data_IF_053092133595
#
_entry.id   IF_053092133595
#
_cell.length_a   1.000
_cell.length_b   1.000
_cell.length_c   1.000
_cell.angle_alpha   90.00
_cell.angle_beta   90.00
_cell.angle_gamma   90.00
#
_symmetry.space_group_name_H-M   'P 1'
#
loop_
_entity.id
_entity.type
_entity.pdbx_description
1 polymer ?
#
# COMPACT_ATOMS: atom_id res chain seq x y z
N UNK A 1 -7.46 3.15 -6.05
CA UNK A 1 -6.70 1.70 -6.09
C UNK A 1 -6.13 2.13 -7.87
N UNK A 2 -7.20 3.04 -8.59
CA UNK A 2 -6.86 3.02 -9.93
C UNK A 2 -5.61 3.01 -10.76
N UNK A 3 -4.77 3.73 -9.58
CA UNK A 3 -3.36 4.72 -9.87
C UNK A 3 -2.66 3.15 -9.81
N UNK A 4 -2.81 2.46 -8.74
CA UNK A 4 -2.47 1.34 -8.70
C UNK A 4 -2.49 0.38 -10.15
N UNK A 5 -3.36 -0.03 -10.46
CA UNK A 5 -4.35 -0.59 -12.02
C UNK A 5 -3.69 0.48 -12.78
N UNK A 6 -3.32 1.00 -13.09
CA UNK A 6 -2.88 1.60 -14.27
C UNK A 6 -1.30 2.53 -14.30
N UNK A 7 -0.82 1.82 -13.20
CA UNK A 7 0.43 1.62 -13.33
C UNK A 7 1.32 2.85 -12.59
N UNK A 8 0.61 3.82 -12.41
CA UNK A 8 0.99 5.18 -12.29
C UNK A 8 0.64 6.39 -13.26
N UNK A 9 1.13 7.40 -13.79
CA UNK A 9 2.45 7.77 -12.74
C UNK A 9 1.74 8.12 -11.12
N UNK A 10 2.43 8.04 -10.25
CA UNK A 10 2.67 7.96 -8.81
C UNK A 10 2.85 9.79 -8.11
N UNK A 11 2.18 10.10 -7.16
CA UNK A 11 2.05 11.22 -6.91
C UNK A 11 3.44 11.45 -5.69
N UNK A 12 3.60 10.35 -5.26
CA UNK A 12 4.85 10.37 -3.99
C UNK A 12 5.53 9.84 -4.69
N UNK A 13 6.35 10.24 -5.80
CA UNK A 13 8.00 9.61 -6.55
C UNK A 13 8.79 9.37 -5.83
N UNK A 14 9.32 7.93 -5.88
CA UNK A 14 10.28 7.10 -4.97
C UNK A 14 9.72 6.84 -3.94
N UNK A 15 8.66 7.14 -3.45
CA UNK A 15 7.56 6.02 -2.33
C UNK A 15 7.06 5.37 -2.96
N UNK A 16 6.05 5.71 -3.52
CA UNK A 16 4.83 4.91 -3.77
C UNK A 16 5.07 4.46 -4.94
N UNK A 17 4.94 2.99 -5.15
CA UNK A 17 5.71 1.39 -5.43
C UNK A 17 6.55 0.83 -4.95
N UNK A 18 7.66 1.59 -3.65
CA UNK A 18 8.53 0.72 -2.82
C UNK A 18 8.23 -0.50 -2.36
N UNK A 19 8.98 -1.26 -2.42
CA UNK A 19 8.96 -2.28 -1.48
C UNK A 19 8.75 -2.43 0.31
N UNK A 20 6.92 -2.79 0.24
CA UNK A 20 6.55 -3.33 1.89
C UNK A 20 7.22 -4.26 2.36
N UNK A 21 8.34 -4.29 3.34
CA UNK A 21 9.31 -5.59 4.22
C UNK A 21 8.13 -6.58 4.58
N UNK A 22 7.25 -6.34 5.25
CA UNK A 22 5.83 -6.69 6.31
C UNK A 22 6.84 -7.49 7.41
N UNK A 23 7.85 -6.82 7.68
CA UNK A 23 8.75 -6.64 9.31
C UNK A 23 8.08 -7.68 10.13
N UNK A 24 6.88 -6.41 10.68
CA UNK A 24 5.83 -7.00 11.56
C UNK A 24 5.06 -8.32 11.21
N UNK A 25 5.43 -9.10 10.35
CA UNK A 25 3.93 -9.99 10.01
C UNK A 25 3.09 -10.42 9.60
N UNK A 26 2.12 -9.21 10.00
CA UNK A 26 0.76 -8.47 10.03
C UNK A 26 0.31 -9.25 8.70
N UNK A 27 0.72 -9.27 7.64
CA UNK A 27 0.16 -9.43 6.31
C UNK A 27 0.63 -10.85 5.88
N UNK A 28 0.04 -12.01 5.44
CA UNK A 28 0.57 -13.40 4.88
C UNK A 28 2.31 -13.18 4.39
N UNK A 29 2.85 -14.26 5.09
CA UNK A 29 4.15 -14.39 4.61
C UNK A 29 4.43 -14.54 3.10
N UNK A 30 5.64 -13.70 2.50
CA UNK A 30 5.80 -13.91 0.90
C UNK A 30 7.07 -13.78 0.68
N UNK A 31 8.11 -13.93 -0.15
CA UNK A 31 9.19 -13.12 -0.54
C UNK A 31 9.57 -11.96 -0.54
N UNK A 32 10.89 -11.44 -0.31
CA UNK A 32 11.47 -10.31 -0.09
C UNK A 32 10.89 -9.72 -1.75
N UNK A 33 9.77 -8.44 -1.37
CA UNK A 33 9.97 -7.70 -3.34
C UNK A 33 8.16 -8.13 -2.98
N UNK A 34 7.58 -8.70 -2.64
CA UNK A 34 6.33 -9.15 -3.07
C UNK A 34 5.15 -8.15 -2.74
N UNK A 35 5.77 -7.61 -1.90
CA UNK A 35 4.65 -6.55 -1.34
C UNK A 35 5.31 -5.20 -2.03
N UNK A 36 4.90 -4.07 -2.37
CA UNK A 36 4.55 -2.55 -2.80
C UNK A 36 3.65 -1.76 -1.82
N UNK A 37 4.31 -0.33 -1.08
CA UNK A 37 3.38 0.53 -0.46
C UNK A 37 3.12 1.56 -1.50
N UNK A 38 1.69 2.04 -1.14
CA UNK A 38 1.49 3.11 -2.17
C UNK A 38 0.62 4.21 -0.88
N UNK A 39 0.54 5.78 -1.04
CA UNK A 39 0.11 6.86 -0.17
C UNK A 39 -1.31 6.82 -0.65
N UNK A 40 -2.11 6.65 0.53
CA UNK A 40 -2.96 7.29 0.78
C UNK A 40 -3.50 9.12 1.01
N UNK A 41 -3.55 9.94 0.14
CA UNK A 41 -3.55 11.25 0.76
C UNK A 41 -4.73 11.45 1.69
N UNK A 42 -4.16 11.93 3.44
CA UNK A 42 -4.36 12.38 4.32
C UNK A 42 -5.42 14.03 3.59
N UNK A 43 -6.49 14.51 3.54
CA UNK A 43 -6.84 15.72 3.59
C UNK A 43 -6.36 16.93 4.44
N UNK A 44 -5.76 17.83 3.94
CA UNK A 44 -5.20 18.63 4.61
C UNK A 44 -3.35 18.52 5.28
N UNK A 45 -3.51 17.25 4.91
CA UNK A 45 -2.21 17.13 5.69
C UNK A 45 -0.76 17.64 4.93
N UNK A 46 0.27 18.05 5.45
CA UNK A 46 1.50 18.68 4.53
C UNK A 46 2.34 17.51 4.60
N UNK A 47 2.05 16.05 4.84
CA UNK A 47 3.52 14.99 4.69
C UNK A 47 2.17 13.91 4.28
N UNK A 48 2.92 12.81 3.66
CA UNK A 48 2.23 12.14 3.31
C UNK A 48 1.05 11.61 3.89
N UNK A 49 1.06 12.15 5.81
CA UNK A 49 0.35 11.03 6.35
C UNK A 49 1.06 9.82 6.64
N UNK A 50 -0.33 8.84 7.55
CA UNK A 50 -0.22 7.54 7.96
C UNK A 50 -0.83 6.78 7.28
N UNK A 51 -1.58 6.89 6.03
CA UNK A 51 -2.58 6.19 5.23
C UNK A 51 -1.99 5.73 3.65
N UNK A 52 -2.06 4.47 3.52
CA UNK A 52 -1.54 3.38 2.91
C UNK A 52 -2.30 2.38 2.27
N UNK A 53 -2.24 2.00 1.34
CA UNK A 53 -2.49 0.60 0.91
C UNK A 53 -0.86 -0.06 0.31
N UNK A 54 -1.20 -1.59 0.56
CA UNK A 54 0.10 -2.42 0.20
C UNK A 54 -0.71 -3.10 -0.42
N UNK A 55 -0.08 -3.26 -2.10
CA UNK A 55 -0.52 -3.91 -2.83
C UNK A 55 0.42 -5.24 -2.89
N UNK A 56 0.02 -6.87 -3.45
CA UNK A 56 0.76 -7.63 -3.75
C UNK A 56 1.08 -8.69 -4.99
N UNK A 57 1.86 -8.90 -5.62
CA UNK A 57 2.08 -9.66 -6.45
C UNK A 57 1.06 -10.21 -7.21
N UNK A 58 0.13 -10.87 -6.11
CA UNK A 58 -0.93 -11.36 -6.73
C UNK A 58 -1.98 -11.24 -6.51
N UNK A 59 -2.01 -9.70 -6.77
CA UNK A 59 -3.40 -8.98 -6.52
C UNK A 59 -4.04 -8.56 -5.58
N UNK A 60 -3.18 -8.49 -4.53
CA UNK A 60 -4.20 -8.74 -3.58
C UNK A 60 -3.90 -7.23 -3.14
N UNK A 61 -4.76 -6.32 -2.31
CA UNK A 61 -4.47 -4.98 -1.53
C UNK A 61 -4.74 -5.37 -0.21
N UNK A 62 -4.06 -4.61 0.70
CA UNK A 62 -4.67 -4.48 1.83
C UNK A 62 -4.26 -2.62 2.27
N UNK A 63 -5.38 -2.49 3.42
CA UNK A 63 -5.78 -0.96 3.61
C UNK A 63 -5.19 -0.89 4.79
N UNK A 64 -4.23 0.25 5.52
CA UNK A 64 -3.97 0.84 6.35
C UNK A 64 -3.96 2.30 6.80
N UNK A 65 -4.70 2.16 8.08
CA UNK A 65 -5.16 3.54 8.42
C UNK A 65 -4.31 4.51 9.55
N UNK A 66 -3.60 3.61 9.92
CA UNK A 66 -2.24 3.69 10.93
C UNK A 66 -0.96 3.49 11.22
N UNK A 67 -0.42 3.68 9.73
CA UNK A 67 0.88 3.57 9.47
C UNK A 67 1.27 2.53 9.71
N UNK A 68 0.61 1.28 9.26
CA UNK A 68 1.34 -0.23 9.28
C UNK A 68 0.89 -1.01 11.01
N UNK A 69 0.26 -0.64 11.56
CA UNK A 69 -0.37 -1.25 12.87
C UNK A 69 -1.22 -1.85 12.83
N UNK A 70 -1.88 -1.70 12.08
CA UNK A 70 -3.33 -2.70 11.69
C UNK A 70 -3.96 -3.03 10.25
N UNK A 71 -4.34 -3.62 9.62
CA UNK A 71 -4.17 -3.82 8.22
C UNK A 71 -5.74 -4.34 8.01
N UNK A 72 -6.60 -3.71 6.94
CA UNK A 72 -7.62 -4.71 6.32
C UNK A 72 -7.66 -5.00 5.04
N UNK A 73 -8.42 -6.34 4.47
CA UNK A 73 -8.35 -6.78 3.07
C UNK A 73 -8.96 -5.77 2.53
N UNK A 74 -8.59 -5.54 1.40
CA UNK A 74 -9.70 -4.72 0.36
C UNK A 74 -10.23 -5.76 -0.88
N UNK A 75 -11.59 -5.98 -0.91
CA UNK A 75 -11.56 -7.08 -1.82
C UNK A 75 -12.30 -6.31 -3.09
N UNK A 76 -12.18 -6.70 -4.18
CA UNK A 76 -12.58 -6.37 -5.58
C UNK A 76 -13.79 -7.13 -6.08
N UNK A 77 -14.53 -6.63 -6.27
CA UNK A 77 -15.95 -7.09 -7.37
C UNK A 77 -14.85 -7.58 -8.74
N UNK A 78 -15.65 -8.79 -8.90
CA UNK A 78 -15.14 -9.16 -10.22
C UNK A 78 -16.14 -8.61 -11.61
#
# INVERSE_FOLDING_TARGET
>A
VRLIDDGGPFPYAGKDGSTFGNFEGLLPRRARGYYAEYTVPTPGASTRGARRIIAGDGGQLYWTADHYESFERIWRER
#
